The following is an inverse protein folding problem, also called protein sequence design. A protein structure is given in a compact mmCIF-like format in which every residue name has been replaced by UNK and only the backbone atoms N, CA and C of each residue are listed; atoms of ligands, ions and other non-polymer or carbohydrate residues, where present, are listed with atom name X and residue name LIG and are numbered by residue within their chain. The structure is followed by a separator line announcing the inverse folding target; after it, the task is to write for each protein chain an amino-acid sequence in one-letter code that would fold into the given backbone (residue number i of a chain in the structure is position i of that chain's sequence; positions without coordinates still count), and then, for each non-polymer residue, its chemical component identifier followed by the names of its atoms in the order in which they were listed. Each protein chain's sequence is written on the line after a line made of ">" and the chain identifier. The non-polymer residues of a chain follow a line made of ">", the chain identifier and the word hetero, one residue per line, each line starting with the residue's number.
data_IF_055140786766
#
_entry.id   IF_055140786766
#
_cell.length_a   1.000
_cell.length_b   1.000
_cell.length_c   1.000
_cell.angle_alpha   90.00
_cell.angle_beta   90.00
_cell.angle_gamma   90.00
#
_symmetry.space_group_name_H-M   'P 1'
#
loop_
_entity.id
_entity.type
_entity.pdbx_description
1 polymer ?
#
# COMPACT_ATOMS: atom_id res chain seq x y z
N UNK A 1 31.62 -19.11 -14.18
CA UNK A 1 32.91 -18.08 -13.47
C UNK A 1 31.81 -16.81 -13.44
N UNK A 2 31.01 -16.13 -14.48
CA UNK A 2 29.87 -15.03 -13.91
C UNK A 2 28.82 -14.98 -13.15
N UNK A 3 28.16 -16.28 -13.23
CA UNK A 3 27.28 -16.94 -11.64
C UNK A 3 28.06 -16.68 -10.80
N UNK A 4 28.80 -17.16 -10.76
CA UNK A 4 29.54 -17.66 -9.27
C UNK A 4 30.38 -16.40 -8.79
N UNK A 5 30.67 -15.35 -9.67
CA UNK A 5 31.01 -14.49 -9.41
C UNK A 5 29.97 -13.42 -8.79
N UNK A 6 28.93 -13.47 -9.16
CA UNK A 6 27.52 -12.45 -8.85
C UNK A 6 27.17 -13.23 -7.08
N UNK A 7 27.14 -14.11 -7.33
CA UNK A 7 26.59 -14.69 -6.43
C UNK A 7 27.47 -14.46 -5.04
N UNK A 8 28.93 -14.55 -4.78
CA UNK A 8 29.82 -13.91 -4.60
C UNK A 8 29.30 -13.09 -3.76
N UNK A 9 29.40 -11.64 -4.74
CA UNK A 9 29.15 -10.31 -4.38
C UNK A 9 27.95 -9.70 -3.88
N UNK A 10 26.79 -10.64 -4.34
CA UNK A 10 25.45 -10.88 -3.81
C UNK A 10 25.43 -10.86 -1.93
N UNK A 11 26.58 -12.12 -1.82
CA UNK A 11 26.53 -12.70 -0.27
C UNK A 11 27.48 -11.62 0.47
N UNK A 12 28.72 -11.04 -0.04
CA UNK A 12 29.19 -9.73 0.22
C UNK A 12 28.40 -8.39 0.59
N UNK A 13 27.39 -8.48 -0.08
CA UNK A 13 26.38 -6.86 0.28
C UNK A 13 25.55 -6.87 1.13
N UNK A 14 25.18 -8.47 1.35
CA UNK A 14 24.73 -8.64 2.55
C UNK A 14 25.18 -8.57 4.58
N UNK A 15 24.55 -7.91 4.88
CA UNK A 15 24.67 -7.70 6.12
C UNK A 15 25.08 -8.66 7.19
N UNK A 16 24.90 -9.97 6.82
CA UNK A 16 25.04 -11.19 7.48
C UNK A 16 25.46 -12.53 6.56
N UNK A 17 26.36 -13.55 7.35
CA UNK A 17 25.98 -14.71 6.14
C UNK A 17 24.93 -14.89 6.04
N UNK A 18 24.47 -15.58 4.42
CA UNK A 18 23.12 -16.28 4.05
C UNK A 18 22.62 -17.13 4.83
N UNK A 19 21.46 -18.01 5.24
CA UNK A 19 20.90 -19.41 5.32
C UNK A 19 21.11 -20.03 4.47
N UNK A 20 20.85 -20.78 5.04
CA UNK A 20 21.11 -22.51 3.83
C UNK A 20 19.81 -21.71 2.69
N UNK A 21 18.72 -21.72 2.64
CA UNK A 21 17.75 -21.20 2.03
C UNK A 21 17.85 -19.99 1.23
N UNK A 22 18.59 -19.26 2.09
CA UNK A 22 19.03 -17.62 1.27
C UNK A 22 20.19 -18.09 0.17
N UNK A 23 20.89 -18.80 0.62
CA UNK A 23 22.41 -19.05 -0.43
C UNK A 23 21.58 -19.58 -1.93
N UNK A 24 20.43 -20.62 -1.53
CA UNK A 24 19.83 -21.51 -3.11
C UNK A 24 19.10 -20.70 -3.63
N UNK A 25 18.29 -19.51 -3.01
CA UNK A 25 17.77 -18.39 -3.18
C UNK A 25 18.96 -17.49 -4.35
N UNK A 26 19.99 -17.28 -3.39
CA UNK A 26 20.92 -16.17 -4.47
C UNK A 26 21.35 -17.08 -5.86
N UNK A 27 21.80 -18.24 -5.40
CA UNK A 27 22.58 -19.14 -6.49
C UNK A 27 21.16 -19.39 -8.11
N UNK A 28 19.87 -19.39 -7.34
CA UNK A 28 18.50 -19.64 -8.69
C UNK A 28 18.24 -17.82 -9.31
N UNK A 29 18.44 -17.07 -8.12
CA UNK A 29 18.26 -15.75 -8.97
C UNK A 29 19.67 -15.22 -9.83
N UNK A 30 20.76 -15.80 -9.54
CA UNK A 30 21.94 -15.83 -10.18
C UNK A 30 21.52 -16.78 -11.55
N UNK A 31 21.05 -17.57 -11.70
CA UNK A 31 20.64 -18.30 -13.34
C UNK A 31 19.62 -17.82 -13.62
N UNK A 32 18.17 -17.38 -12.70
CA UNK A 32 17.52 -16.55 -13.39
C UNK A 32 18.09 -14.99 -14.18
N UNK A 33 18.94 -14.47 -13.58
CA UNK A 33 19.15 -12.98 -14.28
C UNK A 33 20.12 -13.70 -15.52
N UNK A 34 20.86 -15.00 -15.81
CA UNK A 34 21.97 -14.55 -16.73
C UNK A 34 21.13 -16.08 -18.04
N UNK A 35 19.77 -16.33 -17.20
CA UNK A 35 19.49 -17.00 -18.32
C UNK A 35 19.34 -16.25 -19.20
N UNK A 36 19.29 -17.00 -21.07
CA UNK A 36 18.76 -16.12 -22.15
C UNK A 36 17.15 -16.65 -22.54
N UNK A 37 15.99 -16.87 -21.72
CA UNK A 37 15.06 -17.08 -21.63
C UNK A 37 14.51 -15.47 -20.81
N UNK A 38 13.83 -14.86 -21.84
CA UNK A 38 13.52 -13.49 -21.50
C UNK A 38 12.09 -13.45 -21.26
N UNK A 39 11.66 -14.64 -21.49
CA UNK A 39 9.77 -14.68 -21.15
C UNK A 39 9.48 -15.50 -19.40
N UNK A 40 10.58 -15.04 -18.74
CA UNK A 40 11.11 -16.10 -17.36
C UNK A 40 10.31 -14.99 -16.66
N UNK A 41 9.48 -15.55 -15.29
CA UNK A 41 9.49 -14.24 -14.17
C UNK A 41 9.82 -14.90 -12.82
N UNK A 42 10.54 -14.26 -11.59
CA UNK A 42 10.71 -15.27 -10.57
C UNK A 42 9.58 -14.67 -9.62
N UNK A 43 9.50 -15.75 -9.10
CA UNK A 43 8.02 -15.38 -8.10
C UNK A 43 8.81 -15.25 -6.06
N UNK A 44 9.24 -14.62 -5.80
CA UNK A 44 9.60 -15.01 -4.04
C UNK A 44 8.66 -14.47 -3.08
N UNK A 45 8.74 -16.19 -2.56
CA UNK A 45 7.41 -16.18 -1.60
C UNK A 45 7.93 -15.94 -0.52
N UNK A 46 7.88 -15.31 0.84
CA UNK A 46 8.98 -15.51 2.00
C UNK A 46 7.71 -14.77 3.10
N UNK A 47 8.20 -15.13 4.29
CA UNK A 47 7.38 -14.84 5.97
C UNK A 47 7.92 -13.66 6.53
N UNK A 48 7.58 -12.93 7.03
CA UNK A 48 7.70 -12.40 8.32
C UNK A 48 9.44 -12.71 8.51
N UNK A 49 10.32 -12.20 8.69
CA UNK A 49 11.60 -12.36 9.34
C UNK A 49 12.42 -13.42 8.83
N UNK A 50 12.39 -13.92 7.43
CA UNK A 50 12.73 -14.16 6.57
C UNK A 50 14.08 -13.68 5.88
N UNK A 51 14.05 -12.01 6.10
CA UNK A 51 15.32 -11.36 5.35
C UNK A 51 15.11 -11.25 3.68
N UNK A 52 13.47 -10.93 3.74
CA UNK A 52 13.55 -10.32 2.17
C UNK A 52 14.03 -9.16 1.56
N UNK A 53 13.69 -8.13 2.99
CA UNK A 53 13.95 -7.01 2.54
C UNK A 53 15.87 -6.56 2.63
N UNK A 54 16.04 -7.51 3.27
CA UNK A 54 17.87 -7.11 3.57
C UNK A 54 18.44 -7.97 2.41
N UNK A 55 17.51 -9.34 1.30
CA UNK A 55 18.11 -9.89 0.73
C UNK A 55 18.01 -9.05 -0.91
N UNK A 56 16.86 -8.23 -1.03
CA UNK A 56 16.69 -7.71 -2.03
C UNK A 56 17.20 -6.39 -2.22
N UNK A 57 17.87 -6.02 -0.94
CA UNK A 57 18.35 -4.54 -0.99
C UNK A 57 19.89 -4.85 -1.20
N UNK A 58 20.42 -5.92 -0.59
CA UNK A 58 21.24 -6.78 -1.03
C UNK A 58 22.00 -7.07 -2.96
N UNK A 59 20.48 -7.38 -3.23
CA UNK A 59 20.32 -7.91 -4.80
C UNK A 59 20.43 -6.46 -5.89
N UNK A 60 19.92 -5.56 -5.55
CA UNK A 60 19.17 -3.87 -6.25
C UNK A 60 21.21 -3.43 -6.24
N UNK A 61 21.35 -3.21 -4.34
CA UNK A 61 23.39 -2.95 -4.53
C UNK A 61 24.52 -3.94 -5.54
N UNK A 62 24.15 -4.90 -5.31
CA UNK A 62 24.90 -5.89 -6.10
C UNK A 62 24.72 -5.44 -8.01
N UNK A 63 23.63 -5.57 -8.33
CA UNK A 63 22.92 -5.45 -9.66
C UNK A 63 24.31 -3.74 -10.05
N UNK A 64 23.66 -3.20 -9.52
CA UNK A 64 23.77 -1.38 -9.42
C UNK A 64 25.40 -1.92 -10.16
N UNK A 65 25.94 -2.67 -8.84
CA UNK A 65 27.67 -2.85 -9.26
C UNK A 65 27.99 -3.77 -10.26
N UNK A 66 27.11 -4.21 -11.32
CA UNK A 66 26.70 -4.85 -12.58
C UNK A 66 26.94 -4.16 -13.44
N UNK A 67 25.98 -2.91 -13.45
CA UNK A 67 25.39 -1.86 -14.21
C UNK A 67 24.28 -2.49 -14.81
N UNK A 68 23.37 -3.11 -14.14
CA UNK A 68 22.41 -4.08 -14.59
C UNK A 68 21.32 -2.69 -13.95
N UNK A 69 20.27 -2.47 -15.01
CA UNK A 69 18.95 -1.20 -14.75
C UNK A 69 18.16 -2.09 -14.06
N UNK A 70 17.57 -1.26 -12.73
CA UNK A 70 16.54 -2.04 -12.29
C UNK A 70 15.61 -0.92 -11.77
N UNK A 71 14.42 -0.94 -11.98
CA UNK A 71 13.26 -0.51 -11.41
C UNK A 71 12.19 -1.02 -10.31
N UNK A 72 12.49 -0.57 -9.25
CA UNK A 72 11.84 -0.74 -8.07
C UNK A 72 10.35 0.13 -8.16
N UNK A 73 9.32 -1.19 -7.27
CA UNK A 73 8.04 -0.65 -7.46
C UNK A 73 7.30 -1.51 -6.27
N UNK A 74 6.26 -0.81 -6.15
CA UNK A 74 4.96 -1.08 -5.02
C UNK A 74 3.54 -0.97 -5.32
N UNK A 75 2.78 -1.55 -4.85
CA UNK A 75 1.69 -1.32 -4.75
C UNK A 75 0.69 0.21 -4.32
N UNK A 76 1.19 0.63 -3.12
CA UNK A 76 1.16 2.00 -2.22
C UNK A 76 2.50 2.71 -2.19
N UNK A 77 2.00 4.13 -2.40
CA UNK A 77 2.81 4.96 -2.29
C UNK A 77 4.03 4.78 -0.87
N UNK A 78 3.17 4.47 0.26
CA UNK A 78 3.78 4.26 1.57
C UNK A 78 5.12 2.66 1.41
N UNK A 79 4.51 1.68 0.99
CA UNK A 79 5.42 0.30 0.26
C UNK A 79 6.44 0.64 -0.59
N UNK A 80 6.17 2.04 -1.81
CA UNK A 80 7.24 2.33 -2.15
C UNK A 80 8.19 3.07 -1.77
N UNK A 81 8.11 3.78 -0.68
CA UNK A 81 8.76 4.59 0.16
C UNK A 81 9.92 3.86 0.95
N UNK A 82 9.32 2.88 1.66
CA UNK A 82 9.83 1.70 2.10
C UNK A 82 10.83 0.98 1.93
N UNK A 83 10.33 0.82 0.54
CA UNK A 83 11.20 -0.02 -0.32
C UNK A 83 12.27 0.80 -0.53
N UNK A 84 12.30 1.94 -1.29
CA UNK A 84 13.36 2.99 -1.50
C UNK A 84 14.49 3.35 -0.27
N UNK A 85 14.12 3.05 1.11
CA UNK A 85 14.46 3.64 1.85
C UNK A 85 15.58 2.31 2.37
N UNK A 86 14.86 1.00 2.00
CA UNK A 86 16.11 0.08 2.56
C UNK A 86 16.96 -0.69 1.75
N UNK A 87 16.43 -0.23 -0.19
CA UNK A 87 16.88 -0.53 -1.08
C UNK A 87 18.05 0.34 -1.50
N UNK A 88 18.42 1.61 -0.89
CA UNK A 88 19.12 2.85 -0.88
C UNK A 88 19.08 3.08 -2.51
N UNK A 89 17.32 2.74 -3.16
CA UNK A 89 17.28 3.01 -4.87
C UNK A 89 15.95 3.52 -5.14
N UNK A 90 15.79 4.28 -5.72
CA UNK A 90 14.57 4.88 -6.19
C UNK A 90 13.47 3.80 -6.12
N UNK A 91 12.06 3.96 -5.65
CA UNK A 91 10.97 3.12 -5.85
C UNK A 91 9.50 3.96 -6.32
N UNK A 92 8.79 2.98 -6.88
CA UNK A 92 7.87 3.99 -7.62
C UNK A 92 6.03 3.28 -7.31
N UNK A 93 5.26 3.36 -6.94
CA UNK A 93 4.00 2.75 -7.03
C UNK A 93 4.24 2.65 -8.67
N UNK A 94 3.58 0.94 -8.56
CA UNK A 94 3.11 0.52 -9.78
C UNK A 94 2.28 1.16 -10.79
N UNK A 95 1.10 2.22 -10.54
CA UNK A 95 0.37 2.94 -11.06
C UNK A 95 1.01 4.08 -11.64
N UNK A 96 2.31 5.19 -10.85
CA UNK A 96 3.19 5.74 -11.23
C UNK A 96 3.91 5.19 -12.87
N UNK A 97 4.39 4.39 -12.19
CA UNK A 97 5.04 3.50 -13.44
C UNK A 97 4.54 3.10 -14.66
N UNK A 98 3.51 2.65 -14.91
CA UNK A 98 2.65 1.53 -16.02
C UNK A 98 1.65 2.40 -16.94
N UNK A 99 1.60 3.75 -15.89
CA UNK A 99 -0.11 4.48 -16.31
C UNK A 99 0.18 5.77 -16.63
N UNK A 100 -0.34 6.28 -17.58
CA UNK A 100 -0.14 7.86 -18.01
C UNK A 100 -1.69 8.41 -18.20
N UNK A 101 -2.19 9.25 -17.61
CA UNK A 101 -3.69 9.88 -18.49
C UNK A 101 -3.48 10.05 -19.73
N UNK A 102 -4.65 9.85 -20.39
CA UNK A 102 -4.81 10.18 -21.76
C UNK A 102 -5.47 11.21 -22.06
N UNK A 103 -4.73 12.69 -22.52
CA UNK A 103 -4.87 13.73 -23.14
C UNK A 103 -5.73 13.14 -24.28
N UNK A 104 -7.07 13.02 -24.24
CA UNK A 104 -7.96 12.49 -25.49
C UNK A 104 -9.34 12.64 -25.16
N UNK A 105 -9.88 13.73 -26.09
CA UNK A 105 -11.95 13.65 -26.45
C UNK A 105 -12.12 13.48 -24.99
N UNK A 106 -13.51 14.28 -24.96
CA UNK A 106 -14.15 14.53 -23.71
C UNK A 106 -14.74 13.70 -23.16
N UNK A 107 -14.99 12.28 -23.73
CA UNK A 107 -15.85 11.38 -23.18
C UNK A 107 -15.00 10.32 -22.31
N UNK A 108 -13.99 10.22 -21.89
CA UNK A 108 -13.27 9.46 -21.72
C UNK A 108 -12.06 9.87 -21.04
N UNK A 109 -11.70 9.81 -19.26
CA UNK A 109 -10.68 10.07 -18.58
C UNK A 109 -10.61 9.08 -18.18
N UNK A 110 -9.30 8.24 -18.84
CA UNK A 110 -8.77 7.22 -18.08
C UNK A 110 -7.40 6.86 -18.61
N UNK A 111 -6.50 6.38 -17.23
CA UNK A 111 -5.21 6.07 -17.43
C UNK A 111 -4.74 5.11 -18.71
N UNK A 112 -4.21 5.38 -19.63
CA UNK A 112 -3.23 3.74 -20.38
C UNK A 112 -2.16 3.41 -20.08
N UNK A 113 -2.06 1.94 -19.83
CA UNK A 113 -0.81 1.79 -20.12
C UNK A 113 0.30 2.38 -21.21
N UNK A 114 1.40 2.69 -20.70
CA UNK A 114 2.29 3.65 -21.37
C UNK A 114 3.30 3.08 -22.21
N UNK A 115 4.04 3.22 -22.84
CA UNK A 115 5.03 2.21 -23.44
C UNK A 115 6.20 1.99 -22.85
N UNK A 116 6.30 0.67 -22.52
CA UNK A 116 7.57 0.29 -21.78
C UNK A 116 8.92 1.22 -22.90
N UNK A 117 9.77 2.05 -22.80
CA UNK A 117 11.14 2.00 -23.05
C UNK A 117 11.75 1.68 -22.53
N UNK A 118 11.99 0.81 -21.95
CA UNK A 118 13.20 0.13 -20.97
C UNK A 118 13.56 -1.10 -21.82
N UNK A 119 15.31 -0.78 -21.66
CA UNK A 119 15.62 -2.54 -22.13
C UNK A 119 17.06 -2.60 -21.02
N UNK A 120 16.60 -4.64 -21.40
CA UNK A 120 17.48 -5.05 -20.68
C UNK A 120 17.05 -4.98 -19.13
N UNK A 121 16.20 -4.35 -18.74
CA UNK A 121 16.14 -3.59 -17.09
C UNK A 121 14.88 -4.72 -16.41
N UNK A 122 15.52 -5.41 -14.83
CA UNK A 122 15.08 -5.56 -13.99
C UNK A 122 13.86 -4.79 -13.48
N UNK A 123 12.41 -5.52 -13.29
CA UNK A 123 11.40 -4.90 -12.34
C UNK A 123 11.23 -5.96 -11.65
N UNK A 124 11.49 -5.15 -9.64
CA UNK A 124 10.94 -5.77 -9.10
C UNK A 124 10.17 -5.01 -7.77
N UNK A 125 9.00 -5.99 -7.85
CA UNK A 125 7.84 -5.95 -7.20
C UNK A 125 7.85 -6.02 -5.54
N UNK A 126 7.92 -4.98 -4.83
CA UNK A 126 7.50 -5.70 -3.24
C UNK A 126 6.17 -5.06 -3.14
N UNK A 127 5.91 -5.99 -1.91
CA UNK A 127 4.67 -6.11 -1.41
C UNK A 127 3.65 -6.61 -2.08
N UNK A 128 3.40 -7.27 -3.51
CA UNK A 128 2.94 -7.90 -3.92
C UNK A 128 1.45 -8.95 -3.79
N UNK A 129 1.60 -9.58 -2.53
CA UNK A 129 0.54 -9.53 -1.86
C UNK A 129 -0.96 -8.46 -2.49
N UNK A 130 -0.22 -7.37 -2.48
CA UNK A 130 -1.70 -6.37 -3.05
C UNK A 130 -2.03 -6.19 -3.89
N UNK A 131 -1.47 -7.03 -4.98
CA UNK A 131 -1.75 -6.44 -6.22
C UNK A 131 -2.92 -7.53 -6.36
N UNK A 132 -4.31 -6.99 -6.88
CA UNK A 132 -5.47 -7.38 -7.16
C UNK A 132 -5.40 -7.14 -8.44
N UNK A 133 -6.06 -8.60 -9.00
CA UNK A 133 -6.61 -8.52 -10.76
C UNK A 133 -8.07 -8.37 -10.89
N UNK A 134 -9.03 -7.44 -10.42
CA UNK A 134 -10.43 -7.31 -10.96
C UNK A 134 -10.95 -6.60 -9.72
N UNK A 135 -11.45 -6.05 -9.99
CA UNK A 135 -12.92 -5.42 -8.99
C UNK A 135 -13.25 -3.58 -9.37
N UNK A 136 -14.41 -3.28 -9.18
CA UNK A 136 -14.97 -1.84 -8.90
C UNK A 136 -13.99 -0.98 -9.44
N UNK A 137 -13.35 -0.17 -8.56
CA UNK A 137 -12.70 0.89 -8.54
C UNK A 137 -11.40 1.38 -9.57
N UNK A 138 -10.68 0.26 -10.40
CA UNK A 138 -9.85 -0.18 -10.88
C UNK A 138 -10.12 0.20 -12.84
N UNK A 139 -11.25 -0.22 -13.07
CA UNK A 139 -11.87 0.33 -14.53
C UNK A 139 -11.53 1.71 -15.13
N UNK A 140 -11.01 2.63 -14.14
CA UNK A 140 -10.24 4.00 -14.64
C UNK A 140 -8.54 3.60 -15.06
N UNK A 141 -7.92 2.50 -14.98
CA UNK A 141 -6.62 2.58 -15.52
C UNK A 141 -6.78 0.76 -16.16
N UNK A 142 -6.35 1.40 -17.21
CA UNK A 142 -5.85 0.31 -18.19
C UNK A 142 -6.95 -0.77 -18.66
N UNK A 143 -6.36 -1.99 -18.28
CA UNK A 143 -7.65 -2.90 -18.28
C UNK A 143 -8.48 -3.16 -17.13
N UNK A 144 -8.16 -2.54 -16.07
CA UNK A 144 -8.50 -2.57 -14.61
C UNK A 144 -8.38 -3.94 -13.70
N UNK A 145 -7.00 -4.51 -14.39
CA UNK A 145 -6.32 -5.28 -13.88
C UNK A 145 -4.90 -5.40 -13.61
N UNK A 146 -4.85 -4.66 -12.94
CA UNK A 146 -3.61 -4.07 -12.09
C UNK A 146 -2.17 -5.25 -12.91
N UNK A 147 -2.77 -6.35 -12.38
CA UNK A 147 -1.47 -7.44 -12.74
C UNK A 147 -1.43 -8.30 -14.13
N UNK A 148 -2.34 -7.82 -15.13
CA UNK A 148 -2.51 -8.07 -16.13
C UNK A 148 -1.35 -7.17 -17.14
N UNK A 149 -1.74 -5.63 -16.97
CA UNK A 149 -1.62 -4.72 -16.99
C UNK A 149 0.17 -4.58 -16.22
N UNK A 150 0.29 -4.72 -15.38
CA UNK A 150 2.13 -4.86 -15.22
C UNK A 150 2.85 -5.96 -16.04
N UNK A 151 2.18 -6.62 -16.15
CA UNK A 151 2.76 -8.19 -17.12
C UNK A 151 3.27 -7.64 -18.35
N UNK A 152 2.57 -7.44 -18.91
CA UNK A 152 1.72 -6.93 -20.27
C UNK A 152 3.02 -5.56 -20.28
N UNK A 153 2.97 -4.63 -19.38
CA UNK A 153 3.98 -3.85 -19.66
C UNK A 153 5.24 -3.87 -19.62
N UNK A 154 5.89 -4.74 -18.60
CA UNK A 154 7.20 -5.50 -18.16
C UNK A 154 7.49 -6.38 -19.58
N UNK A 155 6.55 -6.79 -20.16
CA UNK A 155 6.95 -7.92 -21.40
C UNK A 155 7.11 -7.32 -22.81
N UNK A 156 5.95 -5.99 -22.73
CA UNK A 156 6.23 -5.09 -23.51
C UNK A 156 7.73 -4.63 -24.27
N UNK A 157 8.51 -4.52 -23.15
CA UNK A 157 10.05 -3.96 -22.95
C UNK A 157 10.97 -5.25 -23.41
N UNK A 158 12.00 -4.86 -24.12
CA UNK A 158 12.94 -5.35 -24.87
C UNK A 158 13.98 -6.03 -23.82
N UNK A 159 14.17 -7.30 -23.37
CA UNK A 159 14.86 -8.05 -22.97
C UNK A 159 14.63 -7.52 -20.98
N UNK A 160 13.44 -7.04 -20.95
CA UNK A 160 12.64 -6.64 -19.19
C UNK A 160 12.66 -8.16 -18.92
N UNK A 161 12.77 -8.19 -17.43
CA UNK A 161 11.94 -9.23 -16.76
C UNK A 161 11.54 -8.50 -15.61
N UNK A 162 10.99 -9.81 -14.19
CA UNK A 162 10.12 -9.58 -13.56
C UNK A 162 10.43 -10.14 -12.42
N UNK A 163 10.79 -9.99 -11.06
CA UNK A 163 10.59 -10.05 -9.71
C UNK A 163 9.08 -10.23 -9.05
N UNK A 164 8.55 -10.75 -8.36
CA UNK A 164 7.41 -10.53 -7.31
C UNK A 164 8.14 -10.66 -6.11
N UNK A 165 8.35 -9.99 -5.24
CA UNK A 165 8.00 -10.53 -3.91
C UNK A 165 7.02 -10.28 -3.18
N UNK A 166 6.25 -11.25 -2.29
CA UNK A 166 5.28 -10.97 -1.29
C UNK A 166 5.37 -11.81 0.01
N UNK A 167 4.41 -11.95 0.92
CA UNK A 167 3.97 -12.97 1.96
C UNK A 167 2.89 -13.58 1.55
N UNK A 168 2.42 -15.21 1.51
CA UNK A 168 1.39 -15.22 1.12
C UNK A 168 0.54 -15.48 2.54
N UNK A 169 1.35 -15.64 3.66
CA UNK A 169 0.23 -15.17 4.99
C UNK A 169 -0.28 -13.61 5.52
N UNK A 170 -0.08 -12.46 4.89
CA UNK A 170 -0.74 -11.54 4.54
C UNK A 170 -1.77 -11.50 3.94
N UNK A 171 -2.67 -10.85 4.28
CA UNK A 171 -4.32 -10.78 3.55
C UNK A 171 -3.88 -10.38 2.30
N UNK A 172 -5.25 -10.97 1.56
CA UNK A 172 -4.52 -10.95 0.09
C UNK A 172 -5.81 -9.29 -0.20
N UNK A 173 -6.15 -9.53 -1.61
CA UNK A 173 -6.30 -8.13 -1.99
C UNK A 173 -8.15 -8.33 -1.65
N UNK A 174 -8.67 -7.29 -1.20
CA UNK A 174 -10.21 -6.71 -0.92
C UNK A 174 -10.94 -7.58 -2.02
N UNK A 175 -11.92 -8.21 -1.11
CA UNK A 175 -12.94 -9.50 -1.81
C UNK A 175 -11.97 -10.52 -2.70
N UNK A 176 -10.82 -10.69 -2.32
CA UNK A 176 -10.27 -12.03 -3.04
C UNK A 176 -9.84 -13.24 -1.93
N UNK A 177 -9.51 -14.32 -2.04
CA UNK A 177 -9.25 -14.87 -0.63
C UNK A 177 -7.96 -15.66 -0.87
N UNK A 178 -7.15 -15.12 -2.28
CA UNK A 178 -5.40 -15.02 -2.32
C UNK A 178 -5.24 -14.07 -3.34
N UNK A 179 -4.03 -14.18 -3.23
CA UNK A 179 -3.17 -13.07 -3.94
C UNK A 179 -2.90 -13.71 -5.25
N UNK A 180 -3.30 -13.14 -6.64
CA UNK A 180 -3.14 -13.48 -7.60
C UNK A 180 -1.57 -13.60 -8.54
N UNK A 181 -1.03 -12.25 -7.49
CA UNK A 181 0.32 -12.25 -8.21
C UNK A 181 1.54 -13.03 -6.82
N UNK A 182 0.96 -13.36 -6.04
CA UNK A 182 1.68 -14.82 -5.80
C UNK A 182 1.35 -16.02 -5.68
N UNK A 183 0.11 -16.54 -6.89
CA UNK A 183 0.26 -18.02 -6.92
C UNK A 183 0.50 -18.16 -8.51
N UNK A 184 2.01 -19.39 -8.35
CA UNK A 184 2.31 -19.62 -9.96
C UNK A 184 1.32 -19.65 -10.79
N UNK A 185 0.68 -20.95 -10.41
CA UNK A 185 -1.07 -20.86 -11.89
C UNK A 185 -1.53 -19.86 -11.81
N UNK A 186 -1.52 -18.75 -11.41
CA UNK A 186 -1.86 -17.56 -12.01
C UNK A 186 -1.02 -16.74 -13.15
N UNK A 187 0.14 -16.55 -12.56
CA UNK A 187 1.48 -16.52 -13.39
C UNK A 187 1.26 -16.86 -14.63
N UNK A 188 1.40 -18.05 -14.64
CA UNK A 188 2.38 -19.35 -15.91
C UNK A 188 1.00 -18.76 -16.86
N UNK A 189 -0.67 -18.27 -16.83
CA UNK A 189 -1.28 -17.97 -17.36
C UNK A 189 -0.69 -17.21 -18.36
N UNK A 190 0.30 -16.17 -18.16
CA UNK A 190 0.21 -15.15 -18.99
C UNK A 190 1.77 -15.92 -20.23
N UNK A 191 1.85 -17.00 -20.40
CA UNK A 191 3.05 -17.98 -21.15
C UNK A 191 4.29 -17.76 -20.65
N UNK A 192 4.87 -17.20 -19.11
CA UNK A 192 5.85 -17.08 -18.99
C UNK A 192 5.85 -18.50 -17.98
N UNK A 193 7.38 -18.64 -18.10
CA UNK A 193 8.38 -19.79 -17.37
C UNK A 193 8.58 -18.80 -15.75
N UNK A 194 7.50 -19.75 -14.94
CA UNK A 194 7.50 -19.13 -13.77
C UNK A 194 8.66 -19.99 -12.97
N UNK A 195 9.67 -19.18 -11.95
CA UNK A 195 10.41 -19.82 -11.18
C UNK A 195 10.12 -19.34 -9.97
N UNK A 196 9.21 -20.36 -9.04
CA UNK A 196 9.04 -20.20 -7.51
C UNK A 196 9.94 -20.29 -6.34
N UNK A 197 10.32 -19.59 -5.17
CA UNK A 197 11.21 -19.50 -4.43
C UNK A 197 10.69 -19.28 -2.92
N UNK A 198 10.02 -20.39 -2.02
CA UNK A 198 9.73 -20.00 -1.00
C UNK A 198 10.82 -19.92 0.07
N UNK A 199 10.95 -18.69 0.66
CA UNK A 199 11.69 -18.57 2.30
C UNK A 199 11.10 -18.90 3.35
N UNK A 200 11.11 -19.84 4.38
CA UNK A 200 10.53 -20.22 5.27
C UNK A 200 11.64 -19.96 6.23
N UNK A 201 13.08 -20.75 6.46
CA UNK A 201 13.76 -20.16 7.42
C UNK A 201 13.56 -18.70 8.08
N UNK A 202 13.47 -18.16 9.32
CA UNK A 202 13.56 -17.17 9.90
C UNK A 202 15.06 -16.70 10.12
N UNK A 203 15.67 -15.34 9.46
CA UNK A 203 16.43 -15.00 9.24
C UNK A 203 17.33 -14.53 10.49
N UNK A 204 16.49 -13.87 11.07
CA UNK A 204 17.19 -13.23 12.54
C UNK A 204 16.65 -14.41 13.86
N UNK A 205 17.48 -14.88 14.24
CA UNK A 205 17.26 -15.41 15.55
C UNK A 205 17.15 -14.34 16.54
N UNK A 206 15.87 -14.32 16.53
CA UNK A 206 15.35 -13.61 18.00
C UNK A 206 14.72 -14.29 18.85
N UNK A 207 15.49 -15.48 19.76
CA UNK A 207 14.37 -15.93 20.70
C UNK A 207 13.51 -14.84 21.21
N UNK A 208 13.81 -13.87 21.58
CA UNK A 208 13.80 -12.36 22.24
C UNK A 208 12.28 -11.57 21.95
N UNK A 209 12.12 -12.10 20.52
CA UNK A 209 11.15 -11.40 19.65
C UNK A 209 9.45 -12.02 19.71
N UNK A 210 9.34 -11.45 20.74
CA UNK A 210 6.98 -12.01 20.89
C UNK A 210 6.59 -11.79 19.65
N UNK A 211 6.87 -10.79 18.90
CA UNK A 211 6.19 -9.95 17.55
C UNK A 211 6.43 -11.61 16.45
N UNK A 212 7.74 -11.32 16.33
CA UNK A 212 8.57 -12.66 15.42
C UNK A 212 7.96 -13.99 15.60
N UNK A 213 8.19 -14.63 16.93
CA UNK A 213 7.47 -15.67 17.67
C UNK A 213 5.84 -15.70 16.93
N UNK A 214 4.67 -14.54 17.57
CA UNK A 214 3.85 -14.73 17.22
C UNK A 214 3.44 -14.97 15.99
N UNK A 215 3.88 -13.99 15.08
CA UNK A 215 3.52 -13.67 13.65
C UNK A 215 3.99 -15.54 13.10
N UNK A 216 5.01 -15.82 13.47
CA UNK A 216 5.43 -17.31 13.07
C UNK A 216 4.58 -18.29 13.42
N UNK A 217 4.07 -18.15 14.01
CA UNK A 217 3.05 -19.44 15.17
C UNK A 217 1.53 -19.21 14.43
N UNK A 218 1.14 -17.96 14.36
CA UNK A 218 -0.17 -17.63 13.38
C UNK A 218 -0.24 -18.43 11.55
N UNK A 219 1.38 -17.94 11.24
CA UNK A 219 1.54 -19.07 10.18
C UNK A 219 1.43 -19.93 10.07
N UNK A 220 1.86 -21.06 10.72
CA UNK A 220 1.95 -22.05 11.30
C UNK A 220 0.02 -22.99 11.33
N UNK A 221 -0.53 -22.16 12.28
CA UNK A 221 -1.83 -22.35 12.26
C UNK A 221 -2.71 -22.30 10.90
N UNK A 222 -2.41 -21.16 10.24
CA UNK A 222 -3.04 -21.12 9.22
C UNK A 222 -2.97 -22.39 8.47
N UNK A 223 -2.52 -23.21 7.71
CA UNK A 223 -2.25 -24.52 7.35
C UNK A 223 -2.89 -25.57 8.14
N UNK A 224 -3.61 -25.22 9.16
CA UNK A 224 -4.54 -26.89 9.67
C UNK A 224 -5.89 -26.36 9.58
N UNK A 225 -6.34 -27.51 9.60
CA UNK A 225 -7.81 -27.82 9.53
C UNK A 225 -8.91 -28.81 9.98
N UNK A 226 -9.47 -28.34 11.06
CA UNK A 226 -9.57 -26.82 10.80
C UNK A 226 -9.02 -25.99 11.89
N UNK A 227 -9.12 -24.51 11.42
CA UNK A 227 -8.43 -23.47 11.82
C UNK A 227 -8.33 -23.03 13.43
N UNK A 228 -7.71 -23.39 14.00
CA UNK A 228 -7.61 -23.34 15.23
C UNK A 228 -7.53 -21.55 15.93
N UNK A 229 -8.35 -21.58 16.94
CA UNK A 229 -8.21 -20.01 17.24
C UNK A 229 -6.90 -19.51 18.00
N UNK A 230 -6.54 -18.48 17.04
CA UNK A 230 -4.90 -17.91 17.99
C UNK A 230 -4.39 -17.42 19.18
N UNK A 231 -3.75 -17.85 19.82
CA UNK A 231 -3.45 -17.62 21.10
C UNK A 231 -2.41 -16.92 21.07
N UNK A 232 -1.62 -15.99 21.37
CA UNK A 232 -1.07 -14.81 21.56
C UNK A 232 -0.11 -15.05 23.03
N UNK A 233 0.98 -15.41 22.64
CA UNK A 233 1.94 -15.75 23.12
C UNK A 233 2.97 -14.43 24.06
N UNK A 234 2.26 -14.32 25.05
CA UNK A 234 3.07 -12.72 25.76
C UNK A 234 4.29 -12.58 26.75
N UNK A 235 4.14 -13.64 28.12
CA UNK A 235 5.34 -14.00 28.65
C UNK A 235 6.31 -14.51 28.14
N UNK A 236 7.63 -14.01 28.51
CA UNK A 236 8.97 -14.03 28.06
C UNK A 236 9.14 -13.12 26.65
N UNK A 237 8.38 -12.08 26.52
CA UNK A 237 8.45 -11.31 25.35
C UNK A 237 8.40 -9.88 26.27
N UNK A 238 9.05 -9.05 25.86
CA UNK A 238 9.32 -7.03 25.95
C UNK A 238 8.76 -6.37 25.19
N UNK A 239 8.54 -6.92 23.70
CA UNK A 239 8.27 -6.16 22.31
C UNK A 239 6.93 -6.53 22.58
N UNK A 240 6.02 -7.43 23.12
CA UNK A 240 4.93 -7.77 22.80
C UNK A 240 4.27 -7.69 24.12
N UNK A 241 3.06 -6.77 25.03
CA UNK A 241 2.22 -6.87 25.75
C UNK A 241 0.83 -6.41 25.89
N UNK A 242 -0.22 -7.16 26.63
CA UNK A 242 -1.52 -6.76 26.78
C UNK A 242 -1.81 -5.17 27.69
N UNK A 243 -2.47 -4.62 27.01
CA UNK A 243 -3.05 -3.50 27.24
C UNK A 243 -4.52 -3.61 27.95
N UNK A 244 -4.76 -2.90 29.38
CA UNK A 244 -5.98 -3.23 29.50
C UNK A 244 -7.21 -1.92 28.81
N UNK A 245 -8.63 -1.79 28.84
CA UNK A 245 -8.95 -0.81 28.19
C UNK A 245 -8.85 0.48 29.31
N UNK A 246 -8.80 0.26 30.78
CA UNK A 246 -8.41 1.21 31.17
C UNK A 246 -6.99 2.04 31.22
N UNK A 247 -6.40 1.29 30.67
CA UNK A 247 -4.95 1.66 30.92
C UNK A 247 -4.56 1.96 29.12
N UNK A 248 -5.48 2.05 28.59
CA UNK A 248 -5.32 1.95 27.15
C UNK A 248 -4.70 3.44 26.75
N UNK A 249 -5.46 4.36 27.08
CA UNK A 249 -5.47 5.81 26.90
C UNK A 249 -3.80 6.55 27.35
N UNK A 250 -3.57 5.72 28.69
CA UNK A 250 -2.46 6.26 29.31
C UNK A 250 -1.14 5.84 28.39
N UNK A 251 -1.16 4.41 28.16
CA UNK A 251 -0.54 3.80 27.22
C UNK A 251 -0.28 4.48 25.92
N UNK A 252 -1.58 4.75 25.07
CA UNK A 252 -1.02 5.69 23.50
C UNK A 252 -0.86 7.14 23.92
N UNK A 253 -0.87 8.05 25.36
CA UNK A 253 -0.80 9.03 25.34
C UNK A 253 0.95 8.84 25.07
N UNK A 254 1.27 7.92 26.33
CA UNK A 254 2.82 7.87 26.80
C UNK A 254 3.34 7.51 25.58
N UNK A 255 3.07 6.30 24.54
CA UNK A 255 3.85 6.04 22.95
C UNK A 255 3.71 7.34 21.78
N UNK A 256 3.36 8.40 22.14
CA UNK A 256 2.55 9.53 21.03
C UNK A 256 3.55 10.70 21.65
N UNK A 257 3.72 10.69 22.95
CA UNK A 257 4.68 11.57 23.38
C UNK A 257 6.00 11.35 23.42
N UNK A 258 6.40 9.73 23.28
CA UNK A 258 8.20 9.14 23.24
C UNK A 258 8.30 9.45 21.91
N UNK A 259 7.65 8.98 20.89
CA UNK A 259 7.30 8.14 19.56
C UNK A 259 6.71 9.16 18.69
N UNK A 260 6.08 9.85 19.02
CA UNK A 260 5.38 10.46 18.04
C UNK A 260 4.03 9.71 17.48
N UNK A 261 3.31 10.80 17.02
CA UNK A 261 1.77 10.55 16.42
C UNK A 261 2.34 9.11 14.91
N UNK A 262 3.25 10.04 14.36
CA UNK A 262 3.47 9.24 12.86
C UNK A 262 4.33 7.91 12.97
N UNK A 263 5.01 7.63 14.34
CA UNK A 263 5.15 6.43 14.58
C UNK A 263 4.52 5.51 15.76
N UNK A 264 3.33 6.02 15.74
CA UNK A 264 2.20 4.80 16.76
C UNK A 264 0.94 4.78 16.15
N UNK A 265 0.19 3.61 15.48
CA UNK A 265 -0.78 3.29 15.12
C UNK A 265 -1.67 2.29 15.70
N UNK A 266 -3.19 1.96 15.76
CA UNK A 266 -3.86 1.65 16.23
C UNK A 266 -4.50 0.81 15.17
N UNK A 267 -4.26 -0.44 14.89
CA UNK A 267 -5.09 -1.60 13.98
C UNK A 267 -6.39 -2.46 14.30
N UNK A 268 -7.19 -1.83 13.35
CA UNK A 268 -8.71 -2.60 14.11
C UNK A 268 -9.16 -3.50 12.60
N UNK A 269 -9.56 -4.23 12.83
CA UNK A 269 -10.50 -4.77 12.01
C UNK A 269 -11.48 -4.42 10.85
N UNK A 270 -12.27 -3.55 11.11
CA UNK A 270 -13.36 -2.82 10.31
C UNK A 270 -13.50 -0.68 10.75
N UNK A 271 -13.57 -0.60 9.55
CA UNK A 271 -13.99 0.88 9.84
C UNK A 271 -14.53 1.58 10.86
N UNK A 272 -16.16 0.88 11.74
CA UNK A 272 -16.25 1.39 12.60
C UNK A 272 -15.57 1.62 13.92
N UNK A 273 -14.45 0.41 14.23
CA UNK A 273 -13.60 0.82 15.32
C UNK A 273 -12.75 1.55 15.03
N UNK A 274 -11.94 1.61 13.99
CA UNK A 274 -11.43 2.56 13.45
C UNK A 274 -11.93 4.29 13.91
N UNK A 275 -12.87 4.35 13.38
CA UNK A 275 -14.13 5.29 14.00
C UNK A 275 -13.75 5.74 15.50
N UNK A 276 -14.45 4.56 15.90
CA UNK A 276 -14.49 4.48 17.47
C UNK A 276 -12.92 5.47 18.11
N UNK A 277 -11.96 4.60 17.45
CA UNK A 277 -10.43 4.70 18.45
C UNK A 277 -10.47 6.11 17.77
N UNK A 278 -9.87 6.48 16.38
CA UNK A 278 -9.86 8.03 16.15
C UNK A 278 -10.35 9.08 17.00
N UNK A 279 -11.83 8.79 17.02
CA UNK A 279 -12.26 9.98 18.01
C UNK A 279 -12.41 9.83 19.61
N UNK A 280 -11.71 8.68 19.76
CA UNK A 280 -11.37 8.37 21.76
C UNK A 280 -9.84 9.32 21.61
N UNK A 281 -8.90 8.79 20.50
CA UNK A 281 -7.69 9.48 20.65
C UNK A 281 -7.72 10.98 20.67
N UNK A 282 -8.45 11.48 19.40
CA UNK A 282 -8.68 13.17 18.87
C UNK A 282 -9.41 13.32 20.31
N UNK A 283 -10.22 13.33 21.17
CA UNK A 283 -10.94 13.81 22.30
C UNK A 283 -10.28 13.73 23.45
N UNK A 284 -9.41 12.44 23.88
CA UNK A 284 -9.34 12.26 25.01
C UNK A 284 -7.93 12.41 25.53
N UNK A 285 -7.19 12.21 23.90
CA UNK A 285 -5.47 11.74 23.96
C UNK A 285 -5.11 13.49 23.53
N UNK A 286 -5.47 13.58 22.43
CA UNK A 286 -5.31 15.65 21.46
C UNK A 286 -5.87 16.37 21.59
N UNK A 287 -7.11 16.14 22.51
CA UNK A 287 -7.66 17.47 23.23
C UNK A 287 -7.77 18.00 22.36
N UNK A 288 -9.15 17.84 20.84
CA UNK A 288 -9.57 18.47 19.79
C UNK A 288 -10.62 18.17 19.85
N UNK A 289 -11.46 19.12 19.90
CA UNK A 289 -12.82 19.31 20.31
C UNK A 289 -13.67 19.61 18.62
N UNK A 290 -12.70 20.66 17.86
CA UNK A 290 -13.31 20.82 16.65
C UNK A 290 -13.36 19.58 15.91
N UNK A 291 -14.10 19.15 14.65
CA UNK A 291 -14.39 18.29 13.62
C UNK A 291 -12.63 17.89 12.83
N UNK A 292 -12.18 19.36 12.26
CA UNK A 292 -11.25 19.41 11.66
C UNK A 292 -10.42 20.05 11.96
N UNK A 293 -8.88 19.78 12.48
CA UNK A 293 -7.57 20.99 12.92
C UNK A 293 -6.12 20.67 12.54
N UNK A 294 -5.45 21.82 12.27
CA UNK A 294 -4.63 21.70 11.87
C UNK A 294 -3.92 20.71 12.99
N UNK A 295 -2.98 19.63 12.10
CA UNK A 295 -1.81 18.82 12.94
C UNK A 295 -2.57 17.13 12.91
N UNK A 296 -3.88 17.32 12.29
CA UNK A 296 -4.97 16.21 12.52
C UNK A 296 -4.01 15.15 11.16
N UNK A 297 -3.78 13.86 11.36
CA UNK A 297 -3.50 12.71 10.35
C UNK A 297 -4.79 12.50 9.76
N UNK A 298 -4.85 12.59 8.62
CA UNK A 298 -5.82 11.96 7.49
C UNK A 298 -5.19 10.89 6.53
N UNK A 299 -6.26 10.07 6.50
CA UNK A 299 -5.71 9.07 5.37
C UNK A 299 -6.98 9.14 4.12
N UNK A 300 -6.13 9.34 2.82
CA UNK A 300 -7.04 9.59 1.89
C UNK A 300 -8.16 7.88 1.67
N UNK A 301 -9.18 8.19 1.48
CA UNK A 301 -10.19 7.03 1.17
C UNK A 301 -10.58 6.79 -0.01
N UNK A 302 -10.39 7.21 -1.39
CA UNK A 302 -9.99 7.16 -2.22
C UNK A 302 -9.03 7.70 -3.37
N UNK A 303 -8.65 7.56 -4.56
CA UNK A 303 -8.03 8.17 -5.43
C UNK A 303 -8.20 9.18 -5.59
N UNK A 304 -7.48 10.26 -5.75
CA UNK A 304 -7.90 11.40 -6.43
C UNK A 304 -6.64 12.17 -7.84
N UNK A 305 -7.59 12.52 -8.67
CA UNK A 305 -6.51 12.99 -10.15
C UNK A 305 -6.47 14.59 -10.10
N UNK A 306 -7.51 15.02 -9.31
CA UNK A 306 -7.66 16.36 -9.58
C UNK A 306 -6.46 17.28 -8.96
N UNK A 307 -6.56 17.03 -7.36
CA UNK A 307 -5.36 17.93 -6.74
C UNK A 307 -3.86 17.86 -7.30
N UNK A 308 -3.44 16.79 -7.51
CA UNK A 308 -2.35 16.37 -8.00
C UNK A 308 -1.98 17.23 -9.59
N UNK A 309 -2.85 17.75 -10.15
CA UNK A 309 -2.49 18.55 -11.63
C UNK A 309 -1.58 18.96 -11.80
N UNK A 310 -1.39 20.12 -10.94
CA UNK A 310 0.03 21.29 -10.68
C UNK A 310 1.04 20.35 -10.00
N UNK A 311 1.50 19.52 -9.79
CA UNK A 311 2.71 19.12 -9.31
C UNK A 311 3.00 17.86 -10.06
N UNK A 312 4.08 18.55 -10.37
CA UNK A 312 4.90 17.54 -11.31
C UNK A 312 5.31 16.23 -10.92
N UNK A 313 5.67 16.11 -9.63
CA UNK A 313 6.03 14.48 -9.07
C UNK A 313 5.27 14.38 -8.72
N UNK A 314 3.62 14.26 -8.13
CA UNK A 314 2.64 13.86 -8.20
C UNK A 314 1.69 13.31 -8.88
N UNK A 315 1.34 11.91 -9.71
CA UNK A 315 0.72 12.14 -11.09
C UNK A 315 -0.63 11.97 -10.36
N UNK A 316 -0.93 11.51 -8.96
CA UNK A 316 -2.56 11.16 -8.03
C UNK A 316 -2.17 10.85 -6.78
N UNK A 317 -3.16 11.45 -5.94
CA UNK A 317 -3.13 11.21 -4.43
C UNK A 317 -4.24 9.91 -4.35
N UNK A 318 -3.02 8.81 -4.03
CA UNK A 318 -3.54 7.47 -4.01
C UNK A 318 -4.44 7.10 -2.53
N UNK A 319 -5.56 6.00 -2.79
CA UNK A 319 -6.30 5.32 -1.79
C UNK A 319 -4.78 4.67 -0.71
N UNK A 320 -5.12 5.39 0.37
CA UNK A 320 -4.16 4.66 1.53
C UNK A 320 -3.25 5.69 1.73
N UNK A 321 -2.82 6.73 1.05
CA UNK A 321 -2.04 7.90 1.18
C UNK A 321 -2.21 8.51 2.72
N UNK A 322 -1.33 9.00 3.43
CA UNK A 322 -1.40 9.60 4.71
C UNK A 322 -0.86 11.18 4.64
N UNK A 323 -2.04 11.82 5.17
CA UNK A 323 -1.67 13.65 5.03
C UNK A 323 -1.51 14.09 6.30
N UNK A 324 -1.02 15.09 6.47
CA UNK A 324 -0.95 16.31 7.75
C UNK A 324 -2.09 17.09 7.62
N UNK A 325 -2.95 17.48 8.03
CA UNK A 325 -3.52 18.88 8.12
C UNK A 325 -2.70 20.01 8.42
N UNK A 326 -2.37 20.97 7.64
CA UNK A 326 -1.58 21.71 7.84
C UNK A 326 -2.22 23.42 8.19
N UNK A 327 -3.62 23.20 7.49
CA UNK A 327 -4.32 24.61 7.68
C UNK A 327 -5.58 23.63 7.55
N UNK A 328 -7.19 24.37 8.11
CA UNK A 328 -8.34 24.16 7.31
C UNK A 328 -8.64 25.77 7.58
N UNK A 329 -9.14 26.22 6.30
CA UNK A 329 -9.89 27.71 6.42
C UNK A 329 -11.43 27.68 6.30
N UNK A 330 -12.00 27.31 5.22
CA UNK A 330 -13.53 27.29 5.17
C UNK A 330 -14.04 26.37 5.14
N UNK A 331 -15.12 25.80 6.27
CA UNK A 331 -16.24 24.74 6.29
C UNK A 331 -17.66 25.39 5.43
N UNK A 332 -18.50 25.08 4.72
CA UNK A 332 -19.13 24.87 3.71
C UNK A 332 -19.91 24.18 4.03
N UNK A 333 -21.56 24.08 4.08
CA UNK A 333 -22.20 22.88 3.42
C UNK A 333 -22.72 23.22 2.22
N UNK A 334 -22.81 22.30 1.13
CA UNK A 334 -23.23 22.42 -0.09
C UNK A 334 -23.92 20.88 -0.46
N UNK A 335 -24.51 20.66 -1.87
CA UNK A 335 -24.83 19.34 -2.49
C UNK A 335 -25.39 18.39 -1.11
N UNK A 336 -26.08 19.04 -0.04
CA UNK A 336 -26.17 18.04 0.95
C UNK A 336 -24.77 17.53 1.94
N UNK A 337 -23.70 17.89 1.57
CA UNK A 337 -22.20 17.49 2.65
C UNK A 337 -21.86 18.51 2.68
N UNK A 338 -20.85 18.60 3.65
CA UNK A 338 -20.02 19.69 4.52
C UNK A 338 -18.88 19.02 3.66
N UNK A 339 -18.00 20.50 3.44
CA UNK A 339 -16.83 20.43 2.88
C UNK A 339 -15.83 21.49 3.56
N UNK A 340 -14.10 20.71 3.39
CA UNK A 340 -13.70 22.03 4.20
C UNK A 340 -12.39 22.27 3.18
N UNK A 341 -11.89 23.93 2.99
CA UNK A 341 -10.76 23.90 2.30
C UNK A 341 -9.71 23.84 3.36
N UNK A 342 -8.83 23.02 2.69
CA UNK A 342 -7.51 22.62 3.59
C UNK A 342 -6.24 22.93 3.02
N UNK A 343 -5.35 22.88 3.60
CA UNK A 343 -3.95 22.46 2.68
C UNK A 343 -3.43 21.18 3.87
N UNK A 344 -2.79 20.29 3.18
CA UNK A 344 -2.31 18.68 3.05
C UNK A 344 -1.20 18.76 2.99
N UNK A 345 -0.39 18.01 3.84
CA UNK A 345 1.27 17.98 3.75
C UNK A 345 0.84 16.24 3.79
N UNK A 346 1.69 16.08 2.66
CA UNK A 346 1.72 14.56 1.82
C UNK A 346 3.23 14.51 2.32
N UNK A 347 3.99 13.80 3.85
CA UNK A 347 4.97 13.09 3.48
C UNK A 347 5.66 12.23 2.68
N UNK A 348 5.04 11.87 2.41
CA UNK A 348 5.57 10.11 1.43
C UNK A 348 6.15 10.74 0.40
N UNK A 349 5.47 12.14 -0.43
CA UNK A 349 5.88 13.03 -1.88
C UNK A 349 7.04 14.05 -1.21
N UNK A 350 6.37 14.64 -0.03
CA UNK A 350 7.24 15.83 0.58
C UNK A 350 6.45 17.03 -0.12
N UNK A 351 5.50 16.68 -0.26
CA UNK A 351 4.66 18.24 -0.63
C UNK A 351 3.15 18.69 -0.15
N UNK A 352 2.76 19.87 -0.15
CA UNK A 352 1.45 20.59 0.36
C UNK A 352 1.06 20.60 -0.45
N UNK A 353 -0.66 20.36 -0.63
CA UNK A 353 -1.50 20.27 -1.56
C UNK A 353 -2.33 21.38 -0.89
N UNK A 354 -2.93 22.43 -1.68
CA UNK A 354 -4.55 22.65 -1.02
C UNK A 354 -5.42 21.91 -1.86
N UNK A 355 -6.58 21.92 -1.12
CA UNK A 355 -7.61 21.24 -1.66
C UNK A 355 -9.00 21.43 -0.67
N UNK A 356 -9.56 20.41 -0.96
CA UNK A 356 -11.26 20.22 -0.64
C UNK A 356 -11.45 19.02 -0.22
N UNK A 357 -11.70 18.54 0.91
CA UNK A 357 -12.33 17.91 1.14
C UNK A 357 -13.91 17.67 1.87
N UNK A 358 -14.53 16.09 2.01
CA UNK A 358 -15.18 16.12 2.04
C UNK A 358 -15.72 15.41 3.85
N UNK A 359 -16.28 16.09 4.74
CA UNK A 359 -16.14 16.30 6.38
C UNK A 359 -17.04 15.07 6.96
N UNK A 360 -18.03 14.75 5.75
CA UNK A 360 -19.21 13.12 5.94
C UNK A 360 -18.40 11.72 6.07
N UNK A 361 -17.24 11.95 5.37
CA UNK A 361 -16.24 10.36 5.01
C UNK A 361 -15.58 10.22 6.56
N UNK A 362 -15.34 11.47 7.31
CA UNK A 362 -13.93 11.41 8.49
C UNK A 362 -14.67 10.07 9.17
N UNK A 363 -15.76 10.49 9.85
CA UNK A 363 -16.63 9.10 10.60
C UNK A 363 -17.75 8.33 9.95
N UNK A 364 -17.06 8.03 8.95
CA UNK A 364 -18.13 7.11 8.00
C UNK A 364 -17.83 6.06 8.80
N UNK A 365 -18.67 4.88 8.73
CA UNK A 365 -18.29 3.20 8.57
C UNK A 365 -17.70 2.70 7.32
N UNK A 366 -18.51 3.39 6.11
CA UNK A 366 -18.13 2.85 4.73
C UNK A 366 -16.75 3.50 4.49
N UNK A 367 -15.96 2.67 3.45
CA UNK A 367 -15.12 2.48 3.16
C UNK A 367 -14.26 4.27 2.60
N UNK A 368 -15.66 4.78 2.16
CA UNK A 368 -15.87 5.76 1.27
C UNK A 368 -17.17 6.40 1.10
N UNK A 369 -17.27 7.31 0.03
CA UNK A 369 -19.01 7.62 -0.03
C UNK A 369 -19.19 5.98 -0.55
N UNK A 370 -20.90 6.23 -0.17
CA UNK A 370 -21.29 5.27 -0.80
C UNK A 370 -21.85 5.48 -2.30
N UNK A 371 -22.20 4.54 -3.32
CA UNK A 371 -22.58 4.96 -4.64
C UNK A 371 -23.84 5.48 -4.52
N UNK A 372 -24.81 5.36 -3.71
CA UNK A 372 -25.81 7.00 -3.41
C UNK A 372 -25.71 7.92 -3.22
N UNK A 373 -24.71 8.03 -2.37
CA UNK A 373 -23.80 9.44 -1.72
C UNK A 373 -23.35 9.83 -2.94
N UNK A 374 -22.38 9.01 -3.53
CA UNK A 374 -21.82 9.77 -4.69
C UNK A 374 -22.15 10.32 -6.55
N UNK A 375 -23.54 9.14 -6.09
CA UNK A 375 -24.47 9.38 -7.28
C UNK A 375 -25.40 11.28 -7.11
N UNK A 376 -25.73 11.36 -5.36
CA UNK A 376 -26.40 12.70 -5.17
C UNK A 376 -25.33 13.39 -5.39
N UNK A 377 -24.52 13.42 -4.56
CA UNK A 377 -23.10 14.31 -4.96
C UNK A 377 -22.86 14.93 -6.75
N UNK A 378 -22.77 13.70 -7.28
CA UNK A 378 -23.16 14.46 -8.91
C UNK A 378 -23.93 14.92 -9.83
N UNK A 379 -25.20 14.62 -9.11
CA UNK A 379 -26.32 15.20 -9.50
C UNK A 379 -26.67 16.33 -9.04
N UNK A 380 -26.26 16.88 -7.89
CA UNK A 380 -26.39 18.22 -7.26
C UNK A 380 -25.58 19.16 -7.93
N UNK A 381 -24.29 18.66 -8.02
CA UNK A 381 -23.15 19.47 -8.87
C UNK A 381 -23.75 19.66 -10.07
N UNK A 382 -23.88 18.57 -11.44
CA UNK A 382 -24.72 18.41 -12.78
C UNK A 382 -26.07 19.37 -12.38
N UNK A 383 -26.68 19.74 -11.59
CA UNK A 383 -27.80 21.03 -11.59
C UNK A 383 -27.47 22.17 -11.76
N UNK A 384 -25.89 22.65 -10.77
CA UNK A 384 -25.43 23.56 -10.95
C UNK A 384 -25.17 24.27 -12.67
N UNK A 385 -24.78 23.05 -13.17
CA UNK A 385 -24.26 23.62 -14.94
C UNK A 385 -25.87 23.66 -16.05
N UNK A 386 -27.20 24.33 -15.26
CA UNK A 386 -28.02 24.56 -16.24
C UNK A 386 -28.28 24.96 -16.90
N UNK A 387 -27.19 25.85 -17.73
CA UNK A 387 -26.88 26.98 -18.42
C UNK A 387 -26.67 26.39 -19.67
N UNK A 388 -25.44 24.62 -19.37
CA UNK A 388 -24.84 24.33 -20.48
C UNK A 388 -25.59 23.09 -21.53
N UNK A 389 -26.17 23.59 -22.44
CA UNK A 389 -27.39 23.14 -22.93
C UNK A 389 -26.67 21.58 -23.20
N UNK A 390 -25.30 21.61 -23.87
CA UNK A 390 -24.66 20.49 -24.31
C UNK A 390 -23.88 19.64 -23.44
N UNK A 391 -24.54 18.40 -23.29
CA UNK A 391 -24.38 17.56 -22.21
C UNK A 391 -23.17 16.71 -22.34
N UNK A 392 -21.84 16.71 -23.51
CA UNK A 392 -20.63 16.34 -23.54
C UNK A 392 -20.22 17.96 -22.67
N UNK A 393 -20.09 19.05 -22.98
CA UNK A 393 -19.45 20.07 -22.08
C UNK A 393 -20.17 20.35 -21.54
N UNK A 394 -21.07 19.93 -20.47
CA UNK A 394 -21.34 20.20 -19.17
C UNK A 394 -20.58 18.82 -18.46
N UNK A 395 -20.47 17.23 -18.96
CA UNK A 395 -19.60 16.51 -18.25
C UNK A 395 -18.00 16.77 -18.14
N UNK A 396 -17.67 17.94 -18.99
CA UNK A 396 -16.43 18.06 -18.86
C UNK A 396 -15.99 19.24 -17.58
N UNK A 397 -17.26 19.78 -17.43
CA UNK A 397 -17.17 21.24 -16.08
C UNK A 397 -17.28 20.37 -15.13
N UNK A 398 -18.15 18.91 -15.21
CA UNK A 398 -18.04 18.51 -13.40
C UNK A 398 -17.38 17.75 -13.45
N UNK A 399 -16.33 17.27 -14.20
CA UNK A 399 -15.12 16.52 -14.15
C UNK A 399 -13.92 17.33 -13.31
N UNK A 400 -14.20 18.72 -13.99
CA UNK A 400 -12.83 19.81 -13.02
C UNK A 400 -13.97 20.34 -12.39
N UNK A 401 -14.60 20.39 -11.29
CA UNK A 401 -15.25 20.78 -10.25
C UNK A 401 -14.68 20.33 -9.33
N UNK A 402 -14.04 21.63 -8.19
CA UNK A 402 -13.49 20.95 -7.13
C UNK A 402 -14.21 20.17 -6.20
N UNK A 403 -15.47 20.62 -5.95
CA UNK A 403 -16.76 20.35 -5.11
C UNK A 403 -16.95 18.70 -5.39
N UNK A 404 -16.82 18.49 -6.50
CA UNK A 404 -17.66 17.07 -7.23
C UNK A 404 -15.79 15.96 -7.00
N UNK A 405 -14.75 16.88 -7.03
CA UNK A 405 -13.26 16.09 -6.83
C UNK A 405 -12.81 16.34 -5.92
N UNK A 406 -13.70 16.69 -4.42
CA UNK A 406 -13.20 16.93 -3.17
C UNK A 406 -12.59 15.69 -2.59
N UNK A 407 -11.69 15.58 -1.86
CA UNK A 407 -10.93 14.66 -0.96
C UNK A 407 -11.89 13.97 -0.32
N UNK A 408 -12.18 12.43 0.00
CA UNK A 408 -12.48 11.72 0.57
C UNK A 408 -11.32 11.61 1.70
N UNK A 409 -11.33 10.91 3.02
CA UNK A 409 -10.83 11.36 3.86
C UNK A 409 -11.47 10.61 5.03
N UNK A 410 -10.32 9.66 5.73
CA UNK A 410 -10.65 9.33 7.04
C UNK A 410 -9.31 9.73 8.38
N UNK A 411 -10.13 9.58 9.58
CA UNK A 411 -8.56 9.65 10.37
C UNK A 411 -7.77 8.81 9.88
N UNK A 412 -6.56 9.10 10.81
CA UNK A 412 -5.20 7.94 10.60
C UNK A 412 -4.53 7.06 11.88
N UNK A 413 -4.97 7.77 13.12
CA UNK A 413 -4.79 7.65 13.79
C UNK A 413 -4.82 6.07 14.37
N UNK A 414 -6.24 5.11 13.74
CA UNK A 414 -6.87 4.07 13.76
C UNK A 414 -7.47 3.58 12.24
N UNK A 415 -6.51 2.65 12.02
CA UNK A 415 -7.02 1.93 10.53
C UNK A 415 -6.92 0.66 10.42
N UNK A 416 -7.89 0.05 9.25
CA UNK A 416 -7.97 -1.33 9.18
C UNK A 416 -6.74 -2.19 8.92
N UNK A 417 -6.75 -3.37 9.38
CA UNK A 417 -6.13 -3.99 8.50
C UNK A 417 -5.25 -4.04 7.30
N UNK A 418 -5.86 -3.85 6.37
CA UNK A 418 -5.85 -4.04 4.83
C UNK A 418 -5.27 -2.56 4.89
N UNK A 419 -5.22 -1.68 5.69
CA UNK A 419 -4.94 -0.38 5.28
C UNK A 419 -3.44 -0.51 6.25
N UNK A 420 -3.09 -0.56 6.88
CA UNK A 420 -1.74 -1.36 7.44
C UNK A 420 -0.77 -1.80 6.95
N UNK A 421 -0.86 -2.54 5.96
CA UNK A 421 -0.38 -3.36 5.09
C UNK A 421 0.68 -2.30 4.59
N UNK A 422 2.05 -2.77 3.94
CA UNK A 422 3.10 -1.98 3.83
C UNK A 422 3.84 -0.83 4.91
N UNK A 423 2.90 -0.71 6.10
CA UNK A 423 3.61 0.24 6.54
C UNK A 423 4.28 -0.30 7.59
N UNK A 424 5.32 0.20 8.21
CA UNK A 424 5.94 0.33 9.94
C UNK A 424 5.87 1.83 10.71
N UNK A 425 5.56 0.86 11.79
CA UNK A 425 5.41 1.83 13.44
C UNK A 425 6.28 1.23 14.44
N UNK A 426 6.81 1.86 15.30
CA UNK A 426 7.25 1.65 16.34
C UNK A 426 6.50 1.18 17.64
N UNK A 427 5.00 2.14 17.58
CA UNK A 427 4.66 1.24 18.43
C UNK A 427 3.22 0.90 17.33
N UNK A 428 2.86 -0.71 17.98
CA UNK A 428 1.09 -0.77 17.32
C UNK A 428 0.71 -1.23 18.11
N UNK A 429 -0.62 -0.97 18.03
CA UNK A 429 -1.95 -1.16 19.23
C UNK A 429 -2.89 -2.13 18.12
N UNK A 430 -2.97 -3.00 18.34
CA UNK A 430 -4.12 -4.36 17.82
C UNK A 430 -5.21 -4.60 18.83
N UNK A 431 -6.05 -3.83 18.23
CA UNK A 431 -7.59 -4.40 18.95
C UNK A 431 -8.24 -5.51 18.10
N UNK A 432 -8.24 -6.71 18.67
CA UNK A 432 -8.68 -7.65 18.65
C UNK A 432 -10.11 -8.20 18.44
N UNK A 433 -10.75 -6.68 19.20
CA UNK A 433 -12.23 -7.17 18.90
C UNK A 433 -12.96 -8.25 20.46
N UNK A 434 -14.00 -8.73 19.91
CA UNK A 434 -14.59 -9.78 20.75
C UNK A 434 -14.14 -10.79 19.62
N UNK A 435 -13.51 -11.56 19.99
CA UNK A 435 -13.63 -12.88 19.11
C UNK A 435 -14.43 -14.31 20.08
N UNK A 436 -15.82 -14.21 19.35
CA UNK A 436 -16.66 -15.10 20.22
C UNK A 436 -16.22 -16.29 20.13
N UNK A 437 -15.98 -17.26 20.63
CA UNK A 437 -16.05 -18.59 20.40
C UNK A 437 -17.11 -19.53 19.93
N UNK A 438 -18.51 -18.82 19.96
CA UNK A 438 -19.25 -19.04 19.24
C UNK A 438 -20.15 -18.12 17.89
N UNK A 439 -19.93 -19.11 16.55
CA UNK A 439 -20.15 -18.10 15.62
C UNK A 439 -19.03 -18.14 14.37
#
# INVERSE_FOLDING_TARGET
>A
MINEFFIRKFADNLPYAPTEEQAELIARLAMFLFDRDSRSLFLINGYAGTGKTSLIGALVRTLSGFQRKTVLLAPTGRAAKVFAGYADHPAYTIHKKIYRQKVFSADYEGFQITDNLHKDTLFIVDEASMIANGGGEQMIYGSGRLLDDLVEYVYAGEGCRLILLGDSAQLPPVGQTRSPALEKSSLMKYGLSVIDFELRQVARQSDDSGILFNATRLRMLMGENPLPLPKIRLQGYTDVQRVGGEDLIETLSSAYSRDGMDDTIVITRSNKRAGIFNQGIRNQILYREEELTSGDLLLVAKNNYFWSREYKDLDFIANGDVARVVKVRNTREMYGFRFADVALYFPDYDVEIESKIILDTLMSDAPSLTMEMNNRLFMNVFEDYYDISNKREKMKKIKVDPWFNALQVKYAYAVTCHKAQGGQWKNVFVDMGYICAEG
#
